data_IF_372404151489
#
_entry.id   IF_372404151489
#
_cell.length_a   1.000
_cell.length_b   1.000
_cell.length_c   1.000
_cell.angle_alpha   90.00
_cell.angle_beta   90.00
_cell.angle_gamma   90.00
#
_symmetry.space_group_name_H-M   'P 1'
#
loop_
_entity.id
_entity.type
_entity.pdbx_description
1 polymer ?
#
# COMPACT_ATOMS: atom_id res chain seq x y z
N UNK A 1 2.42 -11.07 33.34
CA UNK A 1 1.51 -9.94 33.12
C UNK A 1 1.69 -9.29 32.05
N UNK A 2 0.29 -8.62 31.26
CA UNK A 2 0.56 -8.39 30.28
C UNK A 2 1.18 -6.67 30.21
N UNK A 3 1.99 -6.61 28.93
CA UNK A 3 2.74 -5.91 29.31
C UNK A 3 1.97 -4.56 28.02
N UNK A 4 1.50 -3.21 28.69
CA UNK A 4 0.56 -2.22 28.50
C UNK A 4 1.75 -1.61 27.14
N UNK A 5 0.80 -2.15 26.01
CA UNK A 5 1.60 -1.07 24.57
C UNK A 5 1.36 0.19 24.90
N UNK A 6 2.48 1.00 24.73
CA UNK A 6 2.34 2.75 24.47
C UNK A 6 1.65 2.77 23.71
N UNK A 7 0.61 3.82 23.37
CA UNK A 7 -0.17 4.12 22.50
C UNK A 7 0.60 6.02 22.01
N UNK A 8 -0.34 6.47 21.17
CA UNK A 8 0.02 7.88 19.97
C UNK A 8 -0.58 8.89 21.55
N UNK A 9 -1.69 8.15 22.08
CA UNK A 9 -2.17 9.42 23.25
C UNK A 9 -1.30 9.28 24.28
N UNK A 10 -0.22 8.40 24.88
CA UNK A 10 0.62 8.51 25.52
C UNK A 10 2.02 9.38 25.64
N UNK A 11 1.95 9.16 24.42
CA UNK A 11 3.21 10.06 23.16
C UNK A 11 2.74 11.41 23.42
N UNK A 12 1.55 11.68 23.17
CA UNK A 12 0.95 13.08 22.88
C UNK A 12 0.50 14.00 24.40
N UNK A 13 0.63 12.94 25.49
CA UNK A 13 0.12 13.44 26.82
C UNK A 13 1.53 13.68 27.33
N UNK A 14 2.76 12.98 27.11
CA UNK A 14 3.66 13.37 27.85
C UNK A 14 4.78 14.09 27.23
N UNK A 15 4.38 14.23 26.02
CA UNK A 15 4.79 15.32 24.65
C UNK A 15 4.60 16.73 25.27
N UNK A 16 3.06 16.94 25.79
CA UNK A 16 2.50 17.79 25.83
C UNK A 16 1.37 18.82 24.92
N UNK A 17 1.06 17.73 24.27
CA UNK A 17 1.23 18.34 22.62
C UNK A 17 -0.45 17.70 22.73
N UNK A 18 -1.63 17.22 21.74
CA UNK A 18 -2.48 17.16 20.75
C UNK A 18 -1.93 15.43 20.16
N UNK A 19 -3.04 14.86 20.01
CA UNK A 19 -2.59 13.74 18.82
C UNK A 19 -2.31 13.77 17.48
N UNK A 20 -3.30 14.77 16.92
CA UNK A 20 -2.88 15.69 16.26
C UNK A 20 -1.10 16.41 15.34
N UNK A 21 -0.63 17.03 16.59
CA UNK A 21 0.63 16.99 16.58
C UNK A 21 1.58 16.18 16.53
N UNK A 22 1.35 15.09 17.02
CA UNK A 22 2.34 13.31 16.86
C UNK A 22 2.38 13.57 15.77
N UNK A 23 0.87 13.37 15.21
CA UNK A 23 1.49 12.88 13.85
C UNK A 23 1.63 14.09 13.00
N UNK A 24 1.68 14.97 13.19
CA UNK A 24 2.33 15.60 11.95
C UNK A 24 4.18 15.55 12.50
N UNK A 25 4.59 15.55 13.34
CA UNK A 25 5.70 15.20 13.68
C UNK A 25 6.36 13.88 12.93
N UNK A 26 5.73 13.02 13.14
CA UNK A 26 5.63 11.52 12.59
C UNK A 26 5.31 11.57 11.03
N UNK A 27 4.77 12.43 10.43
CA UNK A 27 4.32 12.76 9.36
C UNK A 27 5.60 13.58 8.52
N UNK A 28 6.22 14.25 9.11
CA UNK A 28 7.40 15.31 8.77
C UNK A 28 6.99 16.87 8.32
N UNK A 29 5.49 16.51 8.98
CA UNK A 29 5.19 18.41 8.50
C UNK A 29 5.72 19.51 8.98
N UNK A 30 6.18 20.43 7.86
CA UNK A 30 6.42 21.78 7.85
C UNK A 30 5.76 22.62 8.67
N UNK A 31 4.30 21.93 9.47
CA UNK A 31 3.77 22.82 10.10
C UNK A 31 4.05 22.73 12.05
N UNK A 32 5.00 22.42 11.78
CA UNK A 32 5.29 22.22 13.60
C UNK A 32 6.76 23.12 13.89
N UNK A 33 6.44 23.56 14.96
CA UNK A 33 8.03 23.83 15.58
C UNK A 33 8.96 23.16 15.33
N UNK A 34 10.31 23.77 15.35
CA UNK A 34 11.18 22.59 15.46
C UNK A 34 11.58 22.23 17.02
N UNK A 35 10.93 23.47 17.89
CA UNK A 35 10.87 23.17 19.52
C UNK A 35 10.27 21.75 19.79
N UNK A 36 9.11 21.82 19.19
CA UNK A 36 7.76 21.17 19.44
C UNK A 36 7.80 19.81 18.43
N UNK A 37 8.57 19.51 17.77
CA UNK A 37 8.86 18.35 17.00
C UNK A 37 9.90 17.48 17.62
N UNK A 38 11.06 18.47 18.12
CA UNK A 38 11.77 17.88 19.33
C UNK A 38 11.86 17.20 20.30
N UNK A 39 10.21 18.06 21.11
CA UNK A 39 10.06 17.71 22.40
C UNK A 39 9.45 16.19 21.90
N UNK A 40 8.63 15.74 20.82
CA UNK A 40 7.96 14.81 20.53
C UNK A 40 8.73 13.62 20.30
N UNK A 41 9.72 14.07 19.37
CA UNK A 41 10.98 12.96 19.50
C UNK A 41 11.27 12.17 20.00
N UNK A 42 11.95 13.18 21.01
CA UNK A 42 12.37 12.89 22.05
C UNK A 42 11.82 11.57 23.14
N UNK A 43 10.25 11.97 23.26
CA UNK A 43 9.60 10.94 24.08
C UNK A 43 8.84 9.89 23.10
N UNK A 44 9.22 9.59 22.02
CA UNK A 44 8.84 8.69 21.26
C UNK A 44 10.18 7.96 21.51
N UNK A 45 11.23 8.37 21.15
CA UNK A 45 12.81 7.38 21.75
C UNK A 45 13.05 7.26 22.95
N UNK A 46 12.34 7.68 23.83
CA UNK A 46 12.71 7.04 25.67
C UNK A 46 11.53 6.23 25.64
N UNK A 47 10.63 6.29 24.72
CA UNK A 47 9.33 5.44 25.09
C UNK A 47 9.66 3.92 23.95
N UNK A 48 10.98 4.07 23.16
CA UNK A 48 10.78 3.00 22.54
C UNK A 48 9.42 2.58 21.85
N UNK A 49 8.80 3.97 21.12
CA UNK A 49 7.52 4.39 20.34
C UNK A 49 7.43 3.48 18.92
N UNK A 50 6.86 2.28 18.70
CA UNK A 50 6.86 2.20 17.16
C UNK A 50 5.53 2.44 16.98
N UNK A 51 5.31 3.37 16.35
CA UNK A 51 3.44 3.74 15.39
C UNK A 51 3.27 2.22 14.86
N UNK A 52 1.68 1.57 15.56
CA UNK A 52 1.29 0.24 14.74
C UNK A 52 1.21 0.97 12.88
N UNK A 53 0.74 -0.32 12.34
CA UNK A 53 -0.14 -0.22 11.06
C UNK A 53 -1.11 0.41 11.08
N UNK A 54 -2.22 0.40 11.78
CA UNK A 54 -3.15 0.78 12.13
C UNK A 54 -3.07 2.58 12.93
N UNK A 55 -2.09 2.67 13.41
CA UNK A 55 -1.78 3.98 14.13
C UNK A 55 -1.23 5.38 13.21
N UNK A 56 -0.55 4.14 11.71
CA UNK A 56 -0.42 5.28 10.83
C UNK A 56 -0.96 5.45 9.64
N UNK A 57 -2.28 4.53 9.75
CA UNK A 57 -2.94 4.59 8.91
C UNK A 57 -4.29 5.72 9.67
N UNK A 58 -4.46 6.21 10.74
CA UNK A 58 -4.83 7.06 11.44
C UNK A 58 -4.32 8.42 11.80
N UNK A 59 -2.98 8.39 11.59
CA UNK A 59 -2.06 9.34 11.53
C UNK A 59 -1.49 10.22 10.50
N UNK A 60 -1.92 9.05 9.27
CA UNK A 60 -2.41 10.07 7.51
C UNK A 60 -3.32 10.58 6.95
N UNK A 61 -4.41 10.78 7.83
CA UNK A 61 -5.31 11.27 7.60
C UNK A 61 -5.72 12.50 6.21
N UNK A 62 -4.51 12.94 6.06
CA UNK A 62 -5.04 13.84 4.47
C UNK A 62 -3.84 12.93 2.98
N UNK A 63 -3.35 11.44 3.38
CA UNK A 63 -2.47 11.16 2.12
C UNK A 63 -2.90 9.62 1.95
N UNK A 64 -4.05 9.47 0.99
CA UNK A 64 -4.32 8.13 0.73
C UNK A 64 -3.06 7.28 1.28
N UNK A 65 -3.24 6.12 2.03
CA UNK A 65 -2.39 4.74 1.97
C UNK A 65 -2.89 4.20 0.80
N UNK A 66 -1.77 4.60 -0.31
CA UNK A 66 -2.77 3.75 -1.50
C UNK A 66 -1.52 2.32 -1.67
N UNK A 67 -2.31 1.24 -1.39
CA UNK A 67 -1.48 0.30 -1.51
C UNK A 67 -1.93 -0.49 -3.14
N UNK A 68 -1.08 -0.33 -4.35
CA UNK A 68 -1.00 -1.45 -5.11
C UNK A 68 -1.20 -2.76 -4.96
N UNK A 69 -1.88 -3.28 -6.03
CA UNK A 69 -1.99 -5.36 -5.64
C UNK A 69 -1.41 -5.25 -6.95
N UNK A 70 0.06 -5.74 -7.00
CA UNK A 70 -0.01 -6.67 -8.26
C UNK A 70 0.10 -8.50 -8.01
N UNK A 71 -0.85 -8.79 -9.33
CA UNK A 71 -1.57 -9.62 -9.46
C UNK A 71 -0.63 -10.60 -10.51
N UNK A 72 -0.06 -11.59 -10.00
CA UNK A 72 1.08 -12.48 -11.05
C UNK A 72 0.63 -13.92 -11.09
N UNK A 73 0.83 -14.26 -12.24
CA UNK A 73 0.40 -16.53 -12.57
C UNK A 73 1.52 -17.33 -11.70
N UNK A 74 2.41 -16.47 -11.65
CA UNK A 74 3.81 -17.66 -10.50
C UNK A 74 4.60 -16.82 -10.11
N UNK A 75 5.01 -16.81 -9.04
CA UNK A 75 6.02 -15.68 -8.46
C UNK A 75 7.38 -16.23 -9.04
N UNK A 76 7.68 -17.72 -9.43
CA UNK A 76 8.84 -18.34 -9.37
C UNK A 76 9.38 -17.95 -10.45
N UNK A 77 8.81 -17.50 -11.78
CA UNK A 77 9.54 -16.70 -12.58
C UNK A 77 10.36 -15.79 -13.16
N UNK A 78 11.34 -16.05 -13.79
CA UNK A 78 12.60 -14.84 -13.55
C UNK A 78 12.17 -13.99 -14.17
N UNK A 79 11.94 -13.99 -15.39
CA UNK A 79 10.99 -13.23 -16.26
C UNK A 79 10.21 -11.81 -15.98
N UNK A 80 9.45 -12.32 -15.08
CA UNK A 80 8.76 -11.43 -13.76
C UNK A 80 9.51 -10.53 -12.61
N UNK A 81 11.16 -10.95 -12.43
CA UNK A 81 11.47 -10.31 -11.39
C UNK A 81 11.76 -8.78 -12.10
N UNK A 82 12.20 -8.25 -13.09
CA UNK A 82 13.05 -7.18 -13.32
C UNK A 82 12.20 -6.62 -13.34
N UNK A 83 11.02 -6.36 -14.20
CA UNK A 83 9.90 -5.55 -13.66
C UNK A 83 9.23 -5.22 -12.51
N UNK A 84 9.27 -6.57 -11.75
CA UNK A 84 8.72 -6.28 -10.56
C UNK A 84 9.68 -5.35 -9.45
N UNK A 85 10.85 -5.26 -9.72
CA UNK A 85 12.06 -4.38 -9.40
C UNK A 85 11.45 -3.33 -9.66
N UNK A 86 11.75 -3.27 -10.63
CA UNK A 86 11.27 -1.63 -11.38
C UNK A 86 10.03 -0.97 -10.92
N UNK A 87 8.96 -1.63 -11.03
CA UNK A 87 7.29 -1.14 -10.30
C UNK A 87 7.83 -0.96 -8.75
N UNK A 88 8.56 -1.87 -8.15
CA UNK A 88 8.64 -1.93 -6.55
C UNK A 88 8.99 -0.93 -5.94
N UNK A 89 10.49 -0.45 -7.26
CA UNK A 89 11.68 0.94 -6.88
C UNK A 89 10.90 1.99 -6.95
N UNK A 90 9.84 1.81 -7.69
CA UNK A 90 8.99 3.18 -8.13
C UNK A 90 7.91 3.39 -6.88
N UNK A 91 7.05 2.83 -6.99
CA UNK A 91 5.87 2.98 -5.54
C UNK A 91 6.70 2.81 -4.51
N UNK A 92 8.05 2.57 -4.01
CA UNK A 92 8.55 2.79 -2.73
C UNK A 92 8.91 4.09 -2.73
N UNK A 93 9.60 4.59 -4.06
CA UNK A 93 9.99 6.37 -3.84
C UNK A 93 9.00 7.23 -3.88
N UNK A 94 7.28 6.92 -3.76
CA UNK A 94 6.44 7.28 -3.62
C UNK A 94 5.72 7.50 -2.28
N UNK A 95 5.91 6.39 -1.25
CA UNK A 95 5.30 6.05 -0.47
C UNK A 95 4.22 4.98 -0.42
N UNK A 96 3.85 4.33 -1.89
CA UNK A 96 3.00 3.74 -2.15
C UNK A 96 3.26 2.01 -1.73
N UNK A 97 2.54 1.18 -0.53
CA UNK A 97 2.63 -0.12 -0.96
C UNK A 97 2.24 -1.20 -1.81
N UNK A 98 3.16 -2.17 -2.11
CA UNK A 98 3.15 -3.06 -3.19
C UNK A 98 2.67 -4.52 -2.45
N UNK A 99 1.47 -5.16 -2.96
CA UNK A 99 1.05 -6.34 -2.29
C UNK A 99 0.77 -7.25 -3.34
N UNK A 100 1.60 -8.10 -3.33
CA UNK A 100 1.81 -9.59 -4.14
C UNK A 100 0.51 -10.11 -4.05
N UNK A 101 0.22 -10.49 -5.02
CA UNK A 101 -1.14 -11.42 -4.91
C UNK A 101 -0.87 -12.56 -5.92
N UNK A 102 -1.31 -13.88 -5.45
CA UNK A 102 -0.73 -15.28 -6.24
C UNK A 102 -2.21 -15.49 -7.35
N UNK A 103 -2.03 -15.21 -8.20
CA UNK A 103 -3.77 -15.56 -9.77
C UNK A 103 -3.43 -17.06 -10.09
N UNK A 104 -4.54 -17.80 -9.47
CA UNK A 104 -5.39 -18.69 -9.92
C UNK A 104 -6.30 -18.82 -10.27
N UNK A 105 -6.07 -19.27 -11.27
CA UNK A 105 -7.47 -19.48 -12.91
C UNK A 105 -8.28 -20.83 -11.98
N UNK A 106 -9.73 -20.57 -12.13
CA UNK A 106 -10.48 -21.00 -11.82
C UNK A 106 -10.60 -21.54 -10.37
N UNK A 107 -9.65 -20.19 -9.56
CA UNK A 107 -10.15 -20.09 -7.68
C UNK A 107 -11.13 -19.30 -7.98
N UNK A 108 -12.04 -19.17 -7.51
CA UNK A 108 -13.29 -18.04 -6.93
C UNK A 108 -12.22 -17.14 -5.77
N UNK A 109 -12.06 -17.85 -5.09
CA UNK A 109 -11.17 -17.04 -3.53
C UNK A 109 -10.16 -16.22 -4.24
N UNK A 110 -9.45 -16.28 -5.54
CA UNK A 110 -8.44 -15.55 -5.70
C UNK A 110 -9.25 -14.00 -5.72
N UNK A 111 -9.84 -13.56 -6.58
CA UNK A 111 -10.77 -12.45 -6.76
C UNK A 111 -11.36 -11.62 -5.00
N UNK A 112 -12.03 -12.47 -4.12
CA UNK A 112 -12.26 -12.57 -3.23
C UNK A 112 -11.34 -11.35 -2.20
N UNK A 113 -9.67 -13.00 -2.05
CA UNK A 113 -8.22 -11.90 -1.82
C UNK A 113 -8.18 -10.75 -2.20
N UNK A 114 -8.19 -10.50 -3.48
CA UNK A 114 -7.91 -9.25 -3.87
C UNK A 114 -9.14 -8.24 -3.76
N UNK A 115 -10.29 -7.92 -3.79
CA UNK A 115 -11.06 -7.09 -3.00
C UNK A 115 -10.83 -7.00 -1.30
N UNK A 116 -10.27 -8.08 -0.29
CA UNK A 116 -10.16 -8.22 0.83
C UNK A 116 -8.94 -7.20 1.47
N UNK A 117 -8.21 -7.45 -0.02
CA UNK A 117 -6.92 -6.75 0.47
C UNK A 117 -6.89 -5.03 0.19
N UNK A 118 -8.28 -4.32 -0.29
CA UNK A 118 -8.18 -3.23 -0.14
C UNK A 118 -7.43 -2.35 -1.29
N UNK A 119 -6.74 -2.89 -1.76
CA UNK A 119 -5.91 -2.18 -2.93
C UNK A 119 -6.77 -1.16 -3.66
N UNK A 120 -5.78 0.25 -3.58
CA UNK A 120 -6.26 1.25 -4.58
C UNK A 120 -6.00 1.07 -6.05
N UNK A 121 -5.48 0.49 -6.79
CA UNK A 121 -5.60 -0.18 -7.65
C UNK A 121 -4.97 -1.51 -7.93
N UNK A 122 -5.17 -2.43 -8.90
CA UNK A 122 -4.39 -3.45 -9.79
C UNK A 122 -3.30 -3.44 -10.93
N UNK A 123 -2.27 -4.13 -10.79
CA UNK A 123 -1.60 -4.11 -11.97
C UNK A 123 -1.73 -5.74 -12.17
N UNK A 124 -1.88 -6.29 -13.33
CA UNK A 124 -2.41 -7.40 -13.48
C UNK A 124 -1.29 -8.33 -14.93
N UNK A 125 -0.47 -8.81 -14.18
CA UNK A 125 0.69 -9.14 -15.38
C UNK A 125 0.79 -10.42 -15.80
N UNK A 126 0.71 -10.18 -17.61
CA UNK A 126 0.93 -11.65 -18.28
C UNK A 126 -0.22 -12.18 -18.16
N UNK A 127 -1.59 -11.84 -17.37
CA UNK A 127 -2.95 -12.88 -17.52
C UNK A 127 -3.98 -12.18 -18.13
N UNK A 128 -4.87 -13.31 -18.05
CA UNK A 128 -6.11 -12.66 -18.55
C UNK A 128 -7.18 -12.20 -17.29
N UNK A 129 -8.24 -11.52 -16.62
CA UNK A 129 -9.49 -12.18 -16.31
C UNK A 129 -10.37 -12.51 -16.81
N UNK A 130 -11.57 -13.17 -16.57
CA UNK A 130 -12.43 -13.95 -17.36
C UNK A 130 -13.67 -12.51 -17.31
N UNK A 131 -14.90 -12.52 -17.61
CA UNK A 131 -16.01 -11.40 -17.64
C UNK A 131 -16.20 -11.49 -16.20
N UNK A 132 -16.75 -12.93 -15.50
CA UNK A 132 -17.20 -12.65 -14.31
C UNK A 132 -16.26 -11.88 -13.41
N UNK A 133 -14.87 -12.43 -13.70
CA UNK A 133 -13.72 -11.46 -12.48
C UNK A 133 -13.52 -9.93 -12.86
N UNK A 134 -14.26 -9.72 -14.24
CA UNK A 134 -14.12 -8.17 -14.38
C UNK A 134 -15.41 -7.99 -13.70
N UNK A 135 -16.13 -8.28 -13.47
CA UNK A 135 -17.54 -7.97 -13.27
C UNK A 135 -17.51 -7.51 -11.66
N UNK A 136 -16.69 -8.40 -11.04
CA UNK A 136 -16.54 -8.30 -9.23
C UNK A 136 -15.64 -7.08 -8.69
N UNK A 137 -14.56 -7.33 -9.84
CA UNK A 137 -13.73 -6.13 -9.95
C UNK A 137 -14.53 -4.56 -9.93
N UNK A 138 -14.61 -4.33 -11.36
CA UNK A 138 -15.51 -3.44 -11.85
C UNK A 138 -16.61 -2.68 -10.55
N UNK A 139 -17.52 -3.75 -10.81
CA UNK A 139 -19.03 -3.53 -9.15
C UNK A 139 -18.20 -2.76 -7.93
N UNK A 140 -16.54 -2.72 -7.60
CA UNK A 140 -16.22 -2.16 -6.27
C UNK A 140 -15.58 -1.20 -7.02
N UNK A 141 -15.70 -0.48 -8.01
CA UNK A 141 -14.12 0.62 -8.72
C UNK A 141 -13.02 0.15 -8.56
N UNK A 142 -12.46 -0.50 -8.33
CA UNK A 142 -11.02 -1.09 -8.43
C UNK A 142 -10.23 -0.78 -9.99
N UNK A 143 -9.34 0.30 -9.85
CA UNK A 143 -9.20 0.21 -11.27
C UNK A 143 -7.83 -0.53 -11.44
N UNK A 144 -7.55 -0.82 -12.77
CA UNK A 144 -6.74 -2.06 -12.96
C UNK A 144 -5.90 -1.39 -14.13
N UNK A 145 -4.77 -2.15 -14.90
CA UNK A 145 -3.95 -2.08 -15.97
C UNK A 145 -3.20 -3.15 -15.89
N UNK A 146 -3.53 -3.71 -17.33
CA UNK A 146 -2.70 -4.90 -17.88
C UNK A 146 -1.43 -4.92 -18.27
N UNK A 147 -0.17 -5.68 -17.50
CA UNK A 147 1.14 -5.15 -17.87
C UNK A 147 1.63 -6.49 -18.70
N UNK A 148 1.77 -6.42 -19.85
CA UNK A 148 2.27 -7.72 -20.71
C UNK A 148 0.93 -8.57 -21.51
N UNK A 149 0.25 -7.69 -21.68
CA UNK A 149 -1.14 -8.50 -21.62
C UNK A 149 -1.85 -7.62 -23.17
N UNK A 150 -1.89 -6.88 -24.02
CA UNK A 150 -2.75 -6.49 -25.19
C UNK A 150 -4.38 -6.50 -24.51
N UNK A 151 -4.75 -5.43 -24.58
CA UNK A 151 -6.48 -5.12 -24.38
C UNK A 151 -6.87 -4.25 -24.93
N UNK A 152 -7.86 -4.11 -26.02
CA UNK A 152 -8.41 -2.99 -26.66
C UNK A 152 -9.06 -2.32 -25.87
N UNK A 153 -10.41 -3.11 -24.85
CA UNK A 153 -11.03 -2.04 -24.06
C UNK A 153 -10.61 -1.92 -22.37
N UNK A 154 -9.16 -2.15 -22.02
CA UNK A 154 -9.25 -2.04 -20.86
C UNK A 154 -7.43 -0.99 -20.79
N UNK A 155 -6.85 -0.40 -20.08
CA UNK A 155 -6.04 0.24 -20.09
C UNK A 155 -4.78 -1.40 -19.83
N UNK A 156 -3.77 -0.85 -20.74
CA UNK A 156 -2.67 -2.03 -21.17
C UNK A 156 -1.17 -1.66 -21.32
N UNK A 157 -0.38 -2.08 -20.80
CA UNK A 157 0.67 -1.67 -21.30
C UNK A 157 1.50 -3.07 -21.74
N UNK A 158 1.81 -3.15 -23.42
CA UNK A 158 2.67 -4.52 -23.32
C UNK A 158 3.48 -3.74 -24.63
N UNK A 159 4.73 -5.11 -25.06
CA UNK A 159 5.57 -5.01 -25.89
C UNK A 159 5.04 -5.67 -27.23
N UNK A 160 5.34 -5.15 -28.66
CA UNK A 160 4.93 -6.07 -29.31
C UNK A 160 5.76 -6.63 -30.00
N UNK A 161 5.62 -7.99 -29.85
CA UNK A 161 6.56 -9.37 -30.36
C UNK A 161 6.53 -9.77 -31.57
N UNK A 162 5.63 -9.09 -32.56
CA UNK A 162 5.80 -9.55 -34.08
C UNK A 162 6.40 -8.28 -34.72
N UNK A 163 7.78 -8.94 -34.84
CA UNK A 163 8.85 -8.52 -35.70
C UNK A 163 8.13 -8.44 -37.44
#
# INVERSE_FOLDING_TARGET
>A
MSQKRITIEDIAREAGVGIGTVSRVLNNSIHVSEKTRKRVLDVIKARQFKPSGAARILARQNRVDSSIGLLLPDIGNHYFFEIFEAIYRKLRGLGIDLIILNYEKHNPQVIQRILDAQVSALLIFALKLDEEEHQLLSGRNVRYLYIDYPREKDHCIYTNNVL
#
